data_IF_326068254085
#
_entry.id   IF_326068254085
#
_cell.length_a   1.000
_cell.length_b   1.000
_cell.length_c   1.000
_cell.angle_alpha   90.00
_cell.angle_beta   90.00
_cell.angle_gamma   90.00
#
_symmetry.space_group_name_H-M   'P 1'
#
loop_
_entity.id
_entity.type
_entity.pdbx_description
1 polymer ?
#
# COMPACT_ATOMS: atom_id res chain seq x y z
N UNK A 1 0.71 -2.15 -13.56
CA UNK A 1 0.10 -0.47 -12.75
C UNK A 1 -0.95 -0.75 -11.43
N UNK A 2 -1.18 -0.94 -10.56
CA UNK A 2 -2.09 -1.27 -9.76
C UNK A 2 -2.69 0.00 -9.47
N UNK A 3 -4.13 -0.30 -9.51
CA UNK A 3 -4.99 1.54 -9.11
C UNK A 3 -5.63 0.84 -7.73
N UNK A 4 -5.49 1.60 -6.73
CA UNK A 4 -5.93 1.65 -4.68
C UNK A 4 -6.39 2.64 -4.77
N UNK A 5 -8.07 2.56 -4.30
CA UNK A 5 -8.89 4.00 -4.09
C UNK A 5 -8.83 5.46 -5.32
N UNK A 6 -8.84 4.91 -6.62
CA UNK A 6 -8.50 5.60 -7.74
C UNK A 6 -7.26 5.93 -7.92
N UNK A 7 -6.17 6.38 -7.04
CA UNK A 7 -4.74 6.37 -7.44
C UNK A 7 -3.82 4.95 -8.01
N UNK A 8 -2.88 5.35 -8.60
CA UNK A 8 -1.93 4.80 -9.49
C UNK A 8 -0.81 4.19 -8.65
N UNK A 9 -0.44 3.45 -8.02
CA UNK A 9 0.20 3.02 -7.04
C UNK A 9 1.46 2.20 -7.79
N UNK A 10 2.82 2.46 -7.54
CA UNK A 10 4.09 1.52 -8.04
C UNK A 10 3.79 -0.12 -7.58
N UNK A 11 4.22 -0.82 -8.59
CA UNK A 11 4.22 -2.35 -8.79
C UNK A 11 5.42 -2.90 -8.51
N UNK A 12 6.44 -2.15 -8.60
CA UNK A 12 7.82 -2.79 -8.33
C UNK A 12 8.13 -2.12 -6.58
N UNK A 13 7.42 -1.92 -5.33
CA UNK A 13 7.88 -1.83 -4.08
C UNK A 13 6.80 -2.19 -3.18
N UNK A 14 7.57 -2.65 -1.86
CA UNK A 14 6.35 -3.60 -0.70
C UNK A 14 5.12 -2.63 -1.04
N UNK A 15 4.31 -3.45 -0.70
CA UNK A 15 2.35 -2.57 -0.59
C UNK A 15 2.63 -1.76 0.50
N UNK A 16 3.10 -1.61 1.83
CA UNK A 16 3.52 -0.76 2.88
C UNK A 16 4.23 0.72 2.30
N UNK A 17 4.67 0.84 1.78
CA UNK A 17 5.69 1.97 0.97
C UNK A 17 4.60 2.50 -0.41
N UNK A 18 3.51 1.36 -1.22
CA UNK A 18 3.66 1.64 -2.88
C UNK A 18 2.18 2.59 -1.78
N UNK A 19 0.98 2.05 -0.50
CA UNK A 19 0.21 2.73 0.03
C UNK A 19 0.48 3.92 0.64
N UNK A 20 1.26 4.12 0.92
CA UNK A 20 1.55 5.93 1.12
C UNK A 20 1.99 6.95 -0.06
N UNK A 21 1.81 6.10 -1.21
CA UNK A 21 1.54 7.14 -2.95
C UNK A 21 0.24 7.64 -2.60
N UNK A 22 -1.16 7.31 -1.76
CA UNK A 22 -1.93 7.69 -1.71
C UNK A 22 -2.44 8.65 -0.15
N UNK A 23 -2.47 9.78 -0.76
CA UNK A 23 -2.78 10.54 -0.41
C UNK A 23 -3.83 10.66 1.25
N UNK A 24 -2.64 11.24 2.44
CA UNK A 24 -3.45 10.86 3.60
C UNK A 24 -3.35 9.94 3.83
N UNK A 25 -2.54 8.64 3.46
CA UNK A 25 -2.02 7.37 3.48
C UNK A 25 -0.71 7.31 4.15
N UNK A 26 -0.57 7.75 5.72
CA UNK A 26 1.03 7.54 6.10
C UNK A 26 1.57 6.22 6.33
N UNK A 27 3.02 6.00 7.13
CA UNK A 27 3.18 4.77 7.31
C UNK A 27 2.67 3.98 9.03
N UNK A 28 1.94 4.45 9.34
CA UNK A 28 0.83 3.72 10.30
C UNK A 28 -0.25 3.81 9.85
N UNK A 29 -1.04 4.24 9.20
CA UNK A 29 -2.08 3.81 8.37
C UNK A 29 -2.26 2.97 7.11
N UNK A 30 -0.85 2.92 6.53
CA UNK A 30 -0.62 2.16 5.58
C UNK A 30 -0.08 0.34 6.84
N UNK A 31 0.44 0.23 7.81
CA UNK A 31 0.38 -0.99 8.67
C UNK A 31 -0.74 -1.00 9.31
N UNK A 32 -1.68 -0.60 9.51
CA UNK A 32 -3.12 -0.49 10.58
C UNK A 32 -3.62 -1.37 8.92
N UNK A 33 -3.45 -1.19 7.98
CA UNK A 33 -4.92 -1.63 6.44
C UNK A 33 -4.19 -2.84 6.11
N UNK A 34 -2.91 -2.70 6.35
CA UNK A 34 -2.15 -4.70 5.93
C UNK A 34 -2.83 -5.37 7.03
N UNK A 35 -2.15 -5.32 8.56
CA UNK A 35 -2.87 -5.79 9.65
C UNK A 35 -4.32 -6.08 9.17
N UNK A 36 -4.98 -4.97 9.08
CA UNK A 36 -6.60 -5.39 8.99
C UNK A 36 -6.73 -6.25 7.70
N UNK A 37 -6.11 -6.18 6.92
CA UNK A 37 -6.41 -7.42 5.74
C UNK A 37 -5.55 -8.60 5.64
N UNK A 38 -4.70 -8.44 6.66
CA UNK A 38 -3.85 -9.90 7.09
C UNK A 38 -3.02 -9.90 6.02
N UNK A 39 -2.69 -9.17 5.09
CA UNK A 39 -1.22 -8.69 4.07
C UNK A 39 0.18 -8.53 4.36
N UNK A 40 0.93 -9.37 4.08
CA UNK A 40 2.07 -8.97 4.65
C UNK A 40 2.69 -7.87 3.84
N UNK A 41 3.36 -6.52 4.53
CA UNK A 41 3.63 -5.57 3.79
C UNK A 41 4.85 -5.63 2.74
N UNK A 42 5.20 -6.52 2.98
CA UNK A 42 6.89 -6.62 2.49
C UNK A 42 6.26 -7.54 1.32
N UNK A 43 5.07 -8.12 0.73
CA UNK A 43 4.74 -8.15 -0.51
C UNK A 43 4.99 -6.98 -1.10
N UNK A 44 5.42 -7.21 -2.57
CA UNK A 44 5.16 -6.09 -3.89
C UNK A 44 3.83 -6.12 -4.42
N UNK A 45 3.36 -4.85 -4.28
CA UNK A 45 1.94 -4.83 -5.14
C UNK A 45 2.33 -5.38 -6.59
N UNK A 46 1.46 -5.69 -6.83
CA UNK A 46 1.84 -6.91 -8.23
C UNK A 46 -0.13 -6.31 -9.06
#
# INVERSE_FOLDING_TARGET
>A
MPRVAGVEIPENKPIVVSLQYIYGIGPKFARDILASAGVDGQIRAS
#
